data_IF_231951326325
#
_entry.id   IF_231951326325
#
_cell.length_a   1.000
_cell.length_b   1.000
_cell.length_c   1.000
_cell.angle_alpha   90.00
_cell.angle_beta   90.00
_cell.angle_gamma   90.00
#
_symmetry.space_group_name_H-M   'P 1'
#
loop_
_entity.id
_entity.type
_entity.pdbx_description
1 polymer ?
#
# COMPACT_ATOMS: atom_id res chain seq x y z
N UNK A 1 34.20 -51.31 18.97
CA UNK A 1 35.28 -50.87 19.90
C UNK A 1 33.95 -50.44 20.94
N UNK A 2 33.72 -51.11 21.94
CA UNK A 2 32.46 -50.63 23.36
C UNK A 2 33.58 -49.76 23.79
N UNK A 3 32.94 -48.23 24.36
CA UNK A 3 33.66 -47.68 25.60
C UNK A 3 32.45 -47.23 26.62
N UNK A 4 32.32 -48.24 27.79
CA UNK A 4 31.84 -47.19 28.63
C UNK A 4 32.00 -46.71 29.90
N UNK A 5 31.28 -45.90 30.28
CA UNK A 5 31.83 -44.72 31.60
C UNK A 5 30.65 -45.29 32.56
N UNK A 6 30.73 -46.38 33.04
CA UNK A 6 30.07 -46.64 34.34
C UNK A 6 29.75 -44.96 35.37
N UNK A 7 28.91 -44.05 35.46
CA UNK A 7 28.73 -43.41 36.57
C UNK A 7 28.33 -43.98 37.52
N UNK A 8 29.04 -43.98 38.46
CA UNK A 8 28.56 -44.69 39.66
C UNK A 8 27.63 -44.08 40.63
N UNK A 9 26.29 -44.52 41.11
CA UNK A 9 25.42 -43.44 41.74
C UNK A 9 26.29 -43.29 43.35
N UNK A 10 26.24 -42.39 43.54
CA UNK A 10 26.14 -41.88 45.13
C UNK A 10 25.37 -40.47 45.13
N UNK A 11 23.93 -40.56 45.05
CA UNK A 11 23.34 -39.62 45.69
C UNK A 11 22.95 -39.96 46.82
N UNK A 12 23.57 -39.98 48.02
CA UNK A 12 23.09 -39.83 49.47
C UNK A 12 22.60 -38.16 50.03
N UNK A 13 21.47 -38.29 49.71
CA UNK A 13 20.24 -37.25 49.54
C UNK A 13 20.46 -37.24 51.48
N UNK A 14 21.47 -36.58 51.85
CA UNK A 14 21.66 -35.31 52.76
C UNK A 14 20.20 -35.32 52.79
N UNK A 15 19.09 -35.65 53.59
CA UNK A 15 18.31 -35.16 54.05
C UNK A 15 18.24 -33.99 55.58
N UNK A 16 18.77 -33.36 55.31
CA UNK A 16 19.03 -32.00 56.47
C UNK A 16 17.72 -31.84 56.77
N UNK A 17 17.39 -32.42 58.84
CA UNK A 17 16.37 -32.59 58.84
C UNK A 17 16.15 -30.79 59.52
N UNK A 18 15.78 -30.32 58.65
CA UNK A 18 15.15 -28.65 59.00
C UNK A 18 14.08 -29.09 60.30
N UNK A 19 14.46 -28.46 61.46
CA UNK A 19 13.54 -28.46 62.62
C UNK A 19 12.04 -27.45 62.27
N UNK A 20 11.99 -26.49 61.54
CA UNK A 20 11.17 -25.95 60.59
C UNK A 20 10.82 -26.55 58.88
N UNK A 21 9.41 -25.88 58.59
CA UNK A 21 9.48 -26.20 57.16
C UNK A 21 10.54 -25.10 56.56
N UNK A 22 10.78 -24.47 54.60
CA UNK A 22 11.69 -24.14 54.49
C UNK A 22 11.32 -22.60 54.32
N UNK A 23 10.03 -22.70 54.57
CA UNK A 23 8.95 -21.00 54.16
C UNK A 23 9.21 -20.40 55.44
N UNK A 24 9.25 -21.30 56.76
CA UNK A 24 9.05 -20.67 58.23
C UNK A 24 10.61 -20.22 59.03
N UNK A 25 11.77 -21.57 57.99
CA UNK A 25 12.95 -21.01 58.26
C UNK A 25 13.82 -19.71 57.52
N UNK A 26 12.90 -19.53 56.61
CA UNK A 26 13.22 -17.96 55.61
C UNK A 26 12.66 -16.84 56.74
N UNK A 27 11.74 -16.84 57.33
CA UNK A 27 10.87 -16.00 58.17
C UNK A 27 12.04 -15.86 59.33
N UNK A 28 12.60 -17.08 59.93
CA UNK A 28 13.37 -17.25 61.37
C UNK A 28 14.38 -16.30 61.03
N UNK A 29 14.90 -16.83 59.79
CA UNK A 29 16.59 -16.17 59.15
C UNK A 29 16.32 -15.03 59.36
N UNK A 30 15.31 -14.46 58.12
CA UNK A 30 14.98 -12.93 58.22
C UNK A 30 15.23 -12.36 60.05
N UNK A 31 14.18 -12.99 60.39
CA UNK A 31 13.48 -12.26 61.85
C UNK A 31 15.47 -12.05 62.44
N UNK A 32 16.27 -12.90 62.38
CA UNK A 32 17.42 -13.61 63.02
C UNK A 32 18.10 -12.35 62.57
N UNK A 33 18.44 -12.34 61.39
CA UNK A 33 19.08 -11.13 60.75
C UNK A 33 18.83 -9.93 61.37
N UNK A 34 17.76 -9.97 61.11
CA UNK A 34 17.19 -8.04 61.11
C UNK A 34 17.04 -7.76 62.36
N UNK A 35 16.71 -8.65 63.74
CA UNK A 35 17.02 -8.32 65.13
C UNK A 35 18.86 -8.21 65.49
N UNK A 36 19.31 -8.99 64.68
CA UNK A 36 20.94 -9.52 65.15
C UNK A 36 20.71 -10.31 66.34
N UNK A 37 19.73 -10.98 66.58
CA UNK A 37 20.13 -11.79 68.00
C UNK A 37 20.92 -13.29 68.03
N UNK A 38 21.47 -13.32 66.75
CA UNK A 38 22.86 -14.06 66.56
C UNK A 38 23.83 -13.17 65.78
N UNK A 39 24.96 -13.47 66.46
CA UNK A 39 26.24 -12.68 65.90
C UNK A 39 27.02 -14.30 65.39
N UNK A 40 27.73 -13.78 63.81
CA UNK A 40 28.72 -15.06 63.23
C UNK A 40 29.68 -15.19 64.57
N UNK A 41 30.67 -14.20 65.25
CA UNK A 41 31.12 -14.94 66.05
C UNK A 41 31.01 -13.72 67.37
N UNK A 42 31.05 -14.27 68.72
CA UNK A 42 30.66 -14.26 69.92
C UNK A 42 29.36 -14.27 70.41
N UNK A 43 29.34 -14.03 71.57
CA UNK A 43 28.20 -13.96 72.61
C UNK A 43 26.65 -13.31 71.89
N UNK A 44 25.67 -13.55 71.48
CA UNK A 44 24.52 -12.46 71.07
C UNK A 44 24.56 -11.45 72.10
N UNK A 45 24.61 -10.23 71.56
CA UNK A 45 24.20 -8.77 72.29
C UNK A 45 22.79 -9.31 73.24
N UNK A 46 21.82 -9.91 73.47
CA UNK A 46 20.31 -9.89 73.82
C UNK A 46 20.82 -10.61 75.10
N UNK A 47 21.60 -11.69 74.75
CA UNK A 47 22.00 -12.96 75.90
C UNK A 47 23.09 -11.93 76.76
N UNK A 48 24.09 -11.99 76.33
CA UNK A 48 25.19 -10.43 77.23
C UNK A 48 24.47 -9.66 77.88
N UNK A 49 23.76 -9.05 77.34
CA UNK A 49 22.43 -7.80 77.97
C UNK A 49 22.02 -8.89 79.72
N UNK A 50 21.44 -9.50 78.99
CA UNK A 50 20.78 -10.85 80.06
C UNK A 50 21.52 -11.41 81.06
N UNK A 51 22.78 -11.97 80.85
CA UNK A 51 23.67 -12.53 81.76
C UNK A 51 24.29 -10.94 83.07
N UNK A 52 24.52 -9.79 82.10
CA UNK A 52 24.63 -9.19 82.93
C UNK A 52 23.59 -8.66 83.96
N UNK A 53 22.37 -8.54 83.43
CA UNK A 53 21.08 -7.99 84.39
C UNK A 53 21.07 -9.25 85.42
N UNK A 54 21.02 -10.26 85.24
CA UNK A 54 20.82 -11.61 86.05
C UNK A 54 21.82 -11.51 87.30
N UNK A 55 23.59 -11.53 86.53
CA UNK A 55 24.46 -11.42 88.12
C UNK A 55 24.02 -10.11 88.64
N UNK A 56 23.93 -8.87 88.21
CA UNK A 56 23.54 -7.73 89.14
C UNK A 56 22.33 -8.08 89.99
N UNK A 57 21.10 -8.68 89.92
CA UNK A 57 19.84 -9.07 90.49
C UNK A 57 20.45 -9.87 91.42
N UNK A 58 21.37 -11.60 90.79
CA UNK A 58 21.73 -12.28 92.21
C UNK A 58 22.25 -11.58 93.14
N UNK A 59 23.40 -10.64 92.74
CA UNK A 59 24.04 -10.09 93.77
C UNK A 59 23.55 -9.06 94.87
N UNK A 60 22.58 -8.15 94.38
CA UNK A 60 21.55 -7.86 95.30
C UNK A 60 20.81 -8.87 96.03
N UNK A 61 19.94 -9.71 95.65
CA UNK A 61 19.58 -10.68 96.39
C UNK A 61 20.50 -11.64 97.52
N UNK A 62 21.55 -11.46 97.62
CA UNK A 62 22.74 -12.39 98.79
C UNK A 62 22.49 -10.60 99.77
N UNK A 63 21.44 -11.25 101.19
CA UNK A 63 21.61 -10.47 101.95
C UNK A 63 22.63 -10.21 102.54
N UNK A 64 23.75 -9.52 102.43
CA UNK A 64 25.03 -9.24 102.82
C UNK A 64 25.50 -7.66 101.81
N UNK A 65 26.23 -7.05 103.33
CA UNK A 65 26.71 -6.11 102.92
C UNK A 65 27.67 -5.61 101.82
N UNK A 66 27.28 -5.86 100.51
CA UNK A 66 28.24 -6.04 99.23
C UNK A 66 27.81 -5.02 98.22
N UNK A 67 27.22 -3.68 99.06
CA UNK A 67 26.96 -2.68 98.02
C UNK A 67 28.40 -2.16 96.67
N UNK A 68 28.97 -2.34 97.20
CA UNK A 68 30.01 -1.39 96.25
C UNK A 68 30.64 -2.75 94.98
N UNK A 69 29.74 -3.95 95.47
CA UNK A 69 30.11 -4.86 93.94
C UNK A 69 28.75 -4.70 92.96
N UNK A 70 27.22 -4.78 94.06
CA UNK A 70 26.07 -4.20 93.66
C UNK A 70 26.24 -2.75 92.77
N UNK A 71 27.09 -2.01 93.16
CA UNK A 71 27.16 -0.67 92.09
C UNK A 71 28.06 -1.61 91.20
N UNK A 72 28.81 -1.91 90.98
CA UNK A 72 30.19 -2.37 90.00
C UNK A 72 28.81 -2.99 88.69
N UNK A 73 28.54 -3.98 89.23
CA UNK A 73 27.32 -4.84 88.49
C UNK A 73 26.01 -4.07 87.65
N UNK A 74 25.69 -2.97 88.71
CA UNK A 74 24.59 -2.02 88.18
C UNK A 74 25.70 -1.55 86.77
N UNK A 75 26.36 -0.43 86.97
CA UNK A 75 27.31 0.42 85.78
C UNK A 75 27.67 -0.51 84.80
N UNK A 76 28.50 -2.08 85.18
CA UNK A 76 28.30 -3.08 83.66
C UNK A 76 27.32 -3.25 83.12
N UNK A 77 25.98 -3.34 84.03
CA UNK A 77 24.59 -3.69 83.29
C UNK A 77 23.99 -2.69 82.52
N UNK A 78 24.12 -1.25 82.73
CA UNK A 78 23.53 -0.24 82.45
C UNK A 78 24.78 -0.08 80.45
N UNK A 79 26.36 0.25 80.99
CA UNK A 79 27.11 -0.22 79.76
C UNK A 79 26.14 -1.24 78.78
N UNK A 80 26.04 -2.08 79.00
CA UNK A 80 25.58 -3.42 78.02
C UNK A 80 24.71 -2.78 77.51
N UNK A 81 23.99 -1.98 78.25
CA UNK A 81 22.20 -1.56 77.85
C UNK A 81 22.73 -0.45 76.72
N UNK A 82 23.45 0.44 76.81
CA UNK A 82 23.30 1.25 76.38
C UNK A 82 24.07 0.86 74.90
N UNK A 83 25.07 -0.06 74.78
CA UNK A 83 25.80 -0.67 73.83
C UNK A 83 24.91 -1.61 72.87
N UNK A 84 24.20 -2.52 73.38
CA UNK A 84 22.51 -3.07 72.73
C UNK A 84 22.05 -2.13 71.93
N UNK A 85 21.28 -0.74 72.29
CA UNK A 85 20.36 0.33 72.50
C UNK A 85 20.95 0.46 70.72
N UNK A 86 22.31 1.06 70.44
CA UNK A 86 23.29 1.09 68.82
C UNK A 86 22.88 0.46 67.64
N UNK A 87 23.01 -1.25 67.98
CA UNK A 87 22.37 -1.50 66.67
C UNK A 87 20.76 -1.94 66.38
N UNK A 88 20.09 -1.49 67.36
CA UNK A 88 18.55 -1.22 67.33
C UNK A 88 18.65 0.22 66.77
N UNK A 89 18.83 0.93 66.83
CA UNK A 89 18.83 2.18 66.52
C UNK A 89 19.31 2.61 64.90
N UNK A 90 20.12 1.78 64.28
CA UNK A 90 20.63 1.49 63.34
C UNK A 90 20.20 0.29 62.46
N UNK A 91 19.28 -0.40 63.03
CA UNK A 91 18.69 -1.37 62.28
C UNK A 91 17.13 -0.74 61.92
N UNK A 92 16.54 -0.01 62.78
CA UNK A 92 15.40 1.19 62.84
C UNK A 92 15.67 2.34 61.37
N UNK A 93 16.80 2.83 61.41
CA UNK A 93 17.35 3.50 60.72
C UNK A 93 17.61 3.20 59.19
N UNK A 94 18.11 1.76 59.11
CA UNK A 94 18.02 0.94 57.92
C UNK A 94 16.71 0.42 57.22
N UNK A 95 15.51 0.16 58.17
CA UNK A 95 14.28 -0.11 57.68
C UNK A 95 13.58 1.42 57.52
N UNK A 96 13.63 2.51 57.74
CA UNK A 96 13.24 3.88 57.41
C UNK A 96 13.92 4.46 56.14
N UNK A 97 15.36 3.98 56.59
CA UNK A 97 15.93 4.06 54.73
C UNK A 97 15.02 2.84 53.34
N UNK A 98 14.84 1.85 53.79
CA UNK A 98 14.20 1.14 52.91
C UNK A 98 12.65 1.56 52.66
N UNK A 99 12.11 1.92 53.76
CA UNK A 99 10.60 2.17 53.41
C UNK A 99 10.73 3.30 52.29
N UNK A 100 11.38 4.41 52.36
CA UNK A 100 11.72 5.85 51.23
C UNK A 100 12.14 5.30 50.27
N UNK A 101 12.77 4.36 49.81
CA UNK A 101 13.37 3.73 48.79
C UNK A 101 12.41 2.96 47.93
N UNK A 102 11.72 2.16 48.25
CA UNK A 102 10.84 1.29 47.82
C UNK A 102 9.58 2.46 47.64
N UNK A 103 9.30 3.84 48.40
CA UNK A 103 8.19 4.55 47.62
C UNK A 103 9.14 5.05 46.70
N UNK A 104 9.72 5.64 46.55
CA UNK A 104 11.01 6.36 45.21
C UNK A 104 10.81 4.74 44.19
N UNK A 105 11.13 4.00 44.24
CA UNK A 105 10.49 2.73 43.30
C UNK A 105 9.71 2.52 42.87
N UNK A 106 8.26 2.83 43.41
CA UNK A 106 7.06 2.56 43.12
C UNK A 106 6.57 3.98 42.19
N UNK A 107 7.23 5.12 42.64
CA UNK A 107 6.99 6.09 41.86
C UNK A 107 7.87 6.28 40.14
N UNK A 108 8.99 5.81 40.48
CA UNK A 108 9.87 5.48 39.25
C UNK A 108 9.08 4.37 38.45
N UNK A 109 8.47 3.49 39.02
CA UNK A 109 7.60 2.23 38.06
C UNK A 109 6.76 2.76 37.50
N UNK A 110 5.90 3.75 38.16
CA UNK A 110 4.66 4.60 37.65
C UNK A 110 4.98 5.28 36.06
N UNK A 111 6.19 6.15 36.59
CA UNK A 111 6.42 7.09 35.68
C UNK A 111 7.00 6.01 34.52
N UNK A 112 7.62 4.97 34.27
CA UNK A 112 8.22 4.53 33.38
C UNK A 112 7.18 3.89 32.83
N UNK A 113 5.95 3.09 33.26
CA UNK A 113 4.56 2.67 32.95
C UNK A 113 4.63 2.98 31.98
N UNK A 114 3.82 4.68 32.32
CA UNK A 114 3.07 6.06 31.88
C UNK A 114 4.54 6.26 30.79
N UNK A 115 5.58 6.05 30.16
CA UNK A 115 6.22 6.42 28.98
C UNK A 115 6.04 5.59 28.30
N UNK A 116 5.41 3.99 28.99
CA UNK A 116 5.72 3.18 27.78
C UNK A 116 4.51 3.09 26.99
N UNK A 117 3.03 3.63 27.73
CA UNK A 117 2.01 3.88 27.51
C UNK A 117 1.89 5.11 26.11
N UNK A 118 2.42 6.05 26.45
CA UNK A 118 3.01 7.12 25.73
C UNK A 118 3.50 6.58 24.72
N UNK A 119 4.62 6.12 24.57
CA UNK A 119 5.54 5.44 23.61
C UNK A 119 4.67 4.43 22.66
N UNK A 120 3.34 3.43 22.92
CA UNK A 120 2.92 3.01 22.60
C UNK A 120 1.98 3.89 21.90
N UNK A 121 1.44 4.53 22.25
CA UNK A 121 0.24 5.55 21.18
C UNK A 121 1.08 6.47 20.23
N UNK A 122 1.89 6.74 20.67
CA UNK A 122 2.68 7.35 19.22
C UNK A 122 3.20 6.89 18.33
N UNK A 123 3.48 5.35 18.94
CA UNK A 123 3.74 4.37 17.60
C UNK A 123 2.65 4.03 16.81
N UNK A 124 1.14 3.82 17.70
CA UNK A 124 -0.05 3.66 16.51
C UNK A 124 -0.47 4.90 15.78
N UNK A 125 0.33 6.31 16.25
CA UNK A 125 -0.29 7.45 15.44
C UNK A 125 0.59 7.34 14.21
N UNK A 126 2.31 7.29 14.70
CA UNK A 126 3.06 6.95 13.11
C UNK A 126 2.69 6.23 12.82
N UNK A 127 2.22 4.95 13.04
CA UNK A 127 1.94 3.87 11.75
C UNK A 127 0.38 3.96 10.81
N UNK A 128 -0.30 5.00 11.40
CA UNK A 128 -1.59 5.80 10.77
C UNK A 128 -0.74 6.56 9.84
N UNK A 129 -0.33 7.52 10.03
CA UNK A 129 0.39 8.85 9.83
C UNK A 129 1.29 8.13 8.07
N UNK A 130 1.90 7.05 8.43
CA UNK A 130 3.08 6.30 7.32
C UNK A 130 2.08 5.46 6.46
N UNK A 131 0.81 5.11 6.87
CA UNK A 131 -0.35 4.30 5.87
C UNK A 131 -0.94 5.55 5.07
N UNK A 132 -1.36 6.69 5.70
CA UNK A 132 -1.31 7.91 4.95
C UNK A 132 -0.71 8.46 3.73
N UNK A 133 0.76 8.66 4.32
CA UNK A 133 1.89 8.72 3.50
C UNK A 133 2.38 7.98 2.47
N UNK A 134 1.69 6.80 2.38
CA UNK A 134 2.14 5.68 1.52
C UNK A 134 0.95 6.10 0.42
N UNK A 135 -0.45 6.16 0.46
CA UNK A 135 -1.53 6.32 -0.15
C UNK A 135 -1.71 7.82 -1.03
N UNK A 136 -1.09 8.88 -0.23
CA UNK A 136 -0.35 9.75 -1.00
C UNK A 136 0.65 9.82 -1.69
N UNK A 137 1.91 8.74 -1.80
CA UNK A 137 2.62 8.09 -2.74
C UNK A 137 2.06 7.71 -3.84
N UNK A 138 1.61 6.86 -3.56
CA UNK A 138 0.83 5.93 -4.58
C UNK A 138 -0.15 7.03 -5.46
N UNK A 139 -0.87 7.47 -5.12
CA UNK A 139 -1.93 8.62 -5.84
C UNK A 139 -0.58 9.53 -6.92
N UNK A 140 0.64 9.91 -5.93
CA UNK A 140 1.68 10.95 -6.88
C UNK A 140 1.72 9.95 -8.08
N UNK A 141 2.44 8.68 -7.75
CA UNK A 141 3.21 8.30 -8.68
C UNK A 141 1.98 7.73 -10.18
N UNK A 142 0.50 7.47 -9.72
CA UNK A 142 -0.02 7.25 -10.38
C UNK A 142 -0.51 8.57 -11.47
N UNK A 143 -0.50 9.80 -10.66
CA UNK A 143 -0.53 11.03 -11.23
C UNK A 143 0.34 11.04 -12.51
N UNK A 144 1.48 10.77 -12.16
CA UNK A 144 2.81 10.90 -13.03
C UNK A 144 2.65 9.57 -14.05
N UNK A 145 2.27 8.31 -13.60
CA UNK A 145 1.85 7.91 -15.27
C UNK A 145 1.24 8.24 -15.87
N UNK A 146 0.30 8.78 -15.48
CA UNK A 146 -1.07 9.65 -16.43
C UNK A 146 -0.48 10.77 -17.17
N UNK A 147 0.39 11.74 -16.45
CA UNK A 147 1.01 12.99 -16.85
C UNK A 147 1.84 12.02 -18.21
N UNK A 148 2.96 11.40 -18.17
CA UNK A 148 3.76 10.91 -19.11
C UNK A 148 2.87 10.30 -20.09
N UNK A 149 1.78 9.40 -20.29
CA UNK A 149 1.33 9.63 -21.32
C UNK A 149 0.34 10.08 -21.78
N UNK A 150 0.28 11.50 -21.29
CA UNK A 150 -0.56 12.41 -21.71
C UNK A 150 0.56 13.25 -22.37
N UNK A 151 1.63 13.22 -22.04
CA UNK A 151 2.82 14.09 -22.44
C UNK A 151 3.07 13.16 -23.69
N UNK A 152 3.25 11.83 -24.06
CA UNK A 152 3.58 11.31 -25.36
C UNK A 152 2.51 11.56 -26.17
N UNK A 153 1.24 12.57 -26.20
CA UNK A 153 0.48 12.54 -27.03
C UNK A 153 0.83 13.92 -27.96
N UNK A 154 0.48 14.70 -29.06
CA UNK A 154 0.70 15.58 -29.50
C UNK A 154 -0.01 16.66 -29.41
N UNK A 155 0.41 17.84 -28.59
CA UNK A 155 -0.86 19.07 -28.33
C UNK A 155 -1.83 19.02 -28.84
N UNK A 156 -3.00 18.92 -27.66
CA UNK A 156 -4.45 18.78 -28.80
C UNK A 156 -4.85 20.16 -29.95
N UNK A 157 -4.23 21.66 -30.17
CA UNK A 157 -3.99 22.57 -30.87
C UNK A 157 -3.26 22.49 -32.01
N UNK A 158 -2.62 21.21 -32.25
CA UNK A 158 -1.76 20.97 -33.72
C UNK A 158 -3.09 19.57 -34.24
N UNK A 159 -3.01 19.34 -33.08
CA UNK A 159 -4.69 17.68 -33.56
C UNK A 159 -5.67 18.40 -33.96
N UNK A 160 -6.18 19.62 -33.50
CA UNK A 160 -7.32 20.12 -33.67
C UNK A 160 -7.05 21.09 -34.94
N UNK A 161 -5.59 22.18 -35.28
CA UNK A 161 -5.52 22.87 -36.48
C UNK A 161 -5.33 21.28 -37.68
N UNK A 162 -4.77 20.68 -37.78
CA UNK A 162 -4.73 19.02 -38.50
C UNK A 162 -6.05 18.63 -38.72
N UNK A 163 -7.13 18.29 -37.72
CA UNK A 163 -8.49 18.25 -38.18
C UNK A 163 -9.09 19.09 -39.11
N UNK A 164 -9.21 20.89 -38.91
CA UNK A 164 -9.52 21.78 -39.26
C UNK A 164 -9.46 21.78 -40.79
N UNK A 165 -8.04 21.59 -40.81
CA UNK A 165 -7.37 21.39 -42.54
C UNK A 165 -7.35 20.10 -43.15
N UNK A 166 -7.68 19.02 -42.82
CA UNK A 166 -8.30 18.26 -43.39
C UNK A 166 -9.67 18.07 -44.36
N UNK A 167 -10.60 18.65 -42.72
CA UNK A 167 -11.99 18.96 -42.68
C UNK A 167 -11.95 20.21 -44.34
N UNK A 168 -11.38 20.91 -44.29
CA UNK A 168 -11.39 21.64 -45.63
C UNK A 168 -10.82 21.16 -46.80
N UNK A 169 -10.31 20.50 -46.92
CA UNK A 169 -9.32 19.60 -47.80
C UNK A 169 -10.35 18.64 -48.49
N UNK A 170 -11.04 18.12 -47.49
CA UNK A 170 -11.93 16.89 -47.91
C UNK A 170 -13.44 17.95 -48.63
N UNK A 171 -14.31 19.22 -48.05
CA UNK A 171 -14.74 19.79 -48.48
C UNK A 171 -14.46 20.86 -49.77
N UNK A 172 -13.01 20.69 -50.05
CA UNK A 172 -12.89 21.22 -51.32
C UNK A 172 -12.23 20.40 -52.38
N UNK A 173 -12.05 18.98 -52.10
CA UNK A 173 -12.23 17.46 -53.11
C UNK A 173 -13.47 17.58 -53.39
N UNK A 174 -14.17 17.60 -52.36
CA UNK A 174 -16.38 17.32 -52.39
C UNK A 174 -16.46 18.32 -53.66
N UNK A 175 -15.96 19.67 -53.51
CA UNK A 175 -16.64 20.59 -54.68
C UNK A 175 -16.21 20.14 -55.88
N UNK A 176 -15.10 20.05 -56.14
CA UNK A 176 -14.16 20.01 -57.03
C UNK A 176 -14.64 18.60 -57.99
N UNK A 177 -14.31 17.42 -57.11
CA UNK A 177 -15.55 16.13 -57.82
C UNK A 177 -17.01 16.86 -58.29
N UNK A 178 -18.04 17.37 -57.26
CA UNK A 178 -19.13 18.13 -58.03
C UNK A 178 -19.27 18.75 -59.20
N UNK A 179 -18.24 19.48 -58.89
CA UNK A 179 -18.04 20.38 -60.63
C UNK A 179 -17.72 19.68 -61.80
N UNK A 180 -16.95 18.69 -61.49
CA UNK A 180 -16.31 17.74 -62.54
C UNK A 180 -17.44 16.42 -62.90
N UNK A 181 -18.17 16.57 -61.73
CA UNK A 181 -19.27 15.29 -62.58
C UNK A 181 -20.25 16.09 -63.36
N UNK A 182 -20.66 17.46 -62.57
CA UNK A 182 -21.67 18.48 -63.24
C UNK A 182 -21.14 18.54 -64.79
N UNK A 183 -19.47 18.43 -65.38
CA UNK A 183 -18.84 18.79 -66.42
C UNK A 183 -19.17 17.18 -67.19
N UNK A 184 -18.62 16.26 -66.85
CA UNK A 184 -19.01 14.54 -67.42
C UNK A 184 -20.28 14.58 -67.76
N UNK A 185 -21.21 14.91 -67.21
CA UNK A 185 -22.90 15.05 -67.50
C UNK A 185 -23.25 16.06 -68.56
N UNK A 186 -22.45 17.37 -68.65
CA UNK A 186 -22.68 18.48 -69.86
C UNK A 186 -21.95 18.10 -70.73
N UNK A 187 -21.26 17.20 -70.56
CA UNK A 187 -20.05 16.53 -72.13
C UNK A 187 -21.08 15.83 -72.68
N UNK A 188 -21.43 14.70 -71.98
CA UNK A 188 -22.16 13.28 -72.16
C UNK A 188 -23.44 13.96 -72.60
N UNK A 189 -24.51 14.94 -72.54
CA UNK A 189 -25.73 15.34 -73.33
C UNK A 189 -24.72 16.10 -74.70
N UNK A 190 -24.11 17.09 -74.98
CA UNK A 190 -22.94 17.11 -75.79
C UNK A 190 -23.08 16.24 -76.66
N UNK A 191 -22.23 14.53 -76.52
CA UNK A 191 -22.18 13.88 -77.28
C UNK A 191 -23.34 12.93 -77.82
N UNK A 192 -24.69 12.96 -77.30
CA UNK A 192 -25.58 12.83 -77.21
C UNK A 192 -26.27 13.55 -78.45
N UNK A 193 -26.38 15.00 -78.56
CA UNK A 193 -27.00 15.54 -79.16
C UNK A 193 -25.82 15.50 -80.48
N UNK A 194 -25.00 15.16 -80.55
CA UNK A 194 -23.63 15.64 -81.14
C UNK A 194 -23.90 14.13 -82.46
N UNK A 195 -24.28 12.77 -81.77
CA UNK A 195 -24.68 11.96 -82.09
C UNK A 195 -26.04 11.58 -82.97
N UNK A 196 -26.89 12.59 -82.39
CA UNK A 196 -28.07 12.85 -82.97
C UNK A 196 -27.98 13.20 -84.35
N UNK A 197 -27.38 14.20 -84.40
CA UNK A 197 -27.10 15.06 -85.80
C UNK A 197 -26.36 14.36 -86.84
N UNK A 198 -25.58 13.85 -86.33
CA UNK A 198 -25.15 12.38 -87.36
C UNK A 198 -26.10 11.53 -88.07
N UNK A 199 -26.62 11.21 -87.25
CA UNK A 199 -27.79 9.98 -87.10
C UNK A 199 -28.87 10.65 -87.97
N UNK A 200 -29.04 11.59 -87.98
CA UNK A 200 -30.11 12.73 -89.17
C UNK A 200 -29.49 12.67 -90.43
N UNK A 201 -28.30 13.40 -90.68
CA UNK A 201 -27.15 13.57 -91.59
C UNK A 201 -27.57 12.07 -92.36
N UNK A 202 -26.77 11.13 -91.71
CA UNK A 202 -26.87 9.64 -92.45
C UNK A 202 -28.22 9.76 -93.01
N UNK A 203 -29.61 9.25 -92.06
CA UNK A 203 -30.54 9.49 -92.75
C UNK A 203 -31.09 10.46 -93.52
N UNK A 204 -30.93 11.81 -94.13
CA UNK A 204 -31.19 12.48 -94.84
C UNK A 204 -30.61 12.05 -96.05
N UNK A 205 -29.21 11.85 -96.07
CA UNK A 205 -28.22 11.08 -97.22
C UNK A 205 -28.77 9.95 -97.74
N UNK A 206 -29.00 9.13 -96.83
CA UNK A 206 -30.07 7.86 -97.29
C UNK A 206 -31.13 8.23 -98.36
N UNK A 207 -31.72 9.12 -97.24
CA UNK A 207 -33.25 9.51 -97.88
C UNK A 207 -32.55 10.45 -99.44
N UNK A 208 -31.98 11.08 -99.50
CA UNK A 208 -31.37 11.46 -100.80
C UNK A 208 -30.63 10.86 -101.84
N UNK A 209 -30.38 9.41 -101.40
CA UNK A 209 -29.54 8.28 -102.26
C UNK A 209 -30.84 7.61 -102.75
N UNK A 210 -31.93 7.36 -101.63
CA UNK A 210 -33.23 6.50 -101.83
C UNK A 210 -34.19 7.37 -103.35
N UNK A 211 -34.09 8.65 -103.03
CA UNK A 211 -34.43 9.89 -103.87
C UNK A 211 -33.80 9.91 -105.03
N UNK A 212 -32.80 9.73 -105.40
CA UNK A 212 -32.06 10.16 -106.69
C UNK A 212 -32.20 8.74 -107.63
N UNK A 213 -32.59 7.16 -106.76
CA UNK A 213 -32.76 5.82 -106.79
C UNK A 213 -33.67 6.24 -107.47
N UNK A 214 -34.52 6.72 -107.07
CA UNK A 214 -35.94 7.02 -108.00
C UNK A 214 -36.35 7.58 -108.73
N UNK A 215 -35.44 8.81 -108.71
CA UNK A 215 -35.61 9.59 -109.99
C UNK A 215 -35.23 9.27 -111.17
N UNK A 216 -33.82 7.97 -111.35
CA UNK A 216 -33.15 7.76 -112.05
C UNK A 216 -33.74 6.69 -112.50
N UNK A 217 -35.09 5.96 -111.87
CA UNK A 217 -35.39 4.52 -111.73
C UNK A 217 -37.13 5.39 -112.61
N UNK A 218 -37.60 6.91 -112.23
CA UNK A 218 -38.39 7.27 -113.11
C UNK A 218 -38.00 7.72 -114.73
N UNK A 219 -37.04 8.05 -114.63
CA UNK A 219 -36.15 8.86 -116.04
C UNK A 219 -35.41 7.54 -116.95
N UNK A 220 -35.44 6.62 -116.31
CA UNK A 220 -35.25 4.97 -116.84
C UNK A 220 -36.59 4.63 -117.66
N UNK A 221 -37.51 4.91 -116.96
CA UNK A 221 -39.04 4.50 -117.23
C UNK A 221 -39.48 5.55 -118.15
N UNK A 222 -39.84 7.19 -117.99
CA UNK A 222 -39.69 7.37 -119.34
C UNK A 222 -38.52 7.32 -120.38
N UNK A 223 -37.73 6.85 -120.77
CA UNK A 223 -36.79 6.74 -122.00
C UNK A 223 -37.38 5.02 -122.32
N UNK A 224 -37.88 4.43 -121.45
CA UNK A 224 -38.26 3.40 -121.78
C UNK A 224 -39.83 3.47 -122.57
N UNK A 225 -40.58 4.08 -121.65
CA UNK A 225 -41.89 4.93 -122.09
C UNK A 225 -42.06 5.92 -123.77
N UNK A 226 -41.18 6.28 -124.13
CA UNK A 226 -40.88 6.76 -125.04
C UNK A 226 -40.07 5.80 -126.13
N UNK A 227 -39.97 4.24 -126.15
CA UNK A 227 -39.59 3.61 -126.83
C UNK A 227 -40.64 2.35 -126.89
N UNK A 228 -41.96 2.20 -126.01
CA UNK A 228 -43.12 1.74 -126.24
C UNK A 228 -44.23 1.92 -127.50
N UNK A 229 -44.06 3.62 -127.74
CA UNK A 229 -45.14 4.75 -129.02
C UNK A 229 -44.21 4.21 -130.24
N UNK A 230 -43.43 2.59 -130.52
CA UNK A 230 -42.80 3.00 -131.96
C UNK A 230 -43.14 1.53 -132.17
N UNK A 231 -43.68 0.55 -132.11
CA UNK A 231 -43.87 -0.67 -132.67
C UNK A 231 -45.58 -0.40 -132.46
N UNK A 232 -46.53 0.18 -133.23
CA UNK A 232 -47.90 -0.35 -133.26
C UNK A 232 -47.63 -0.89 -134.77
N UNK A 233 -48.42 -2.30 -135.45
CA UNK A 233 -48.08 -3.30 -136.36
C UNK A 233 -49.10 -2.66 -137.28
N UNK A 234 -49.13 -3.24 -138.66
CA UNK A 234 -49.85 -4.01 -139.94
C UNK A 234 -50.93 -3.53 -140.01
N UNK A 235 -50.84 -2.36 -141.06
CA UNK A 235 -51.74 -3.04 -142.51
C UNK A 235 -53.00 -3.34 -142.58
N UNK A 236 -53.70 -3.15 -144.15
CA UNK A 236 -55.09 -3.64 -144.83
C UNK A 236 -56.26 -2.21 -143.96
N UNK A 237 -56.66 -1.48 -145.13
CA UNK A 237 -56.70 -1.55 -146.68
C UNK A 237 -58.56 -1.44 -146.66
N UNK A 238 -58.90 0.03 -147.27
CA UNK A 238 -59.39 0.38 -148.35
C UNK A 238 -61.20 0.22 -148.36
N UNK A 239 -61.75 1.05 -148.49
CA UNK A 239 -63.06 1.64 -149.52
C UNK A 239 -64.72 0.89 -148.71
N UNK A 240 -65.42 2.04 -148.40
CA UNK A 240 -66.24 2.84 -149.33
C UNK A 240 -67.01 4.12 -148.49
#
# INVERSE_FOLDING_TARGET
MLKGRKVSGRGEAVTANYAFSPLDDDIIIKHRLLTRTTTTRGEPPLKKLQKKFTSFVVEVEKDTDNYGDCEKLAKAFLQEMSTFEIPLLKSKAVVDANVREKENFNELKDDINRQIVQAQADIEDLKKLLEESKIERQHKEECEAIRKLIAAQPPRSETQKMITELEKEIAALDAENTAGSRLLELRKKQFALLLHVVDELQNTIEEEQKSLVEEMRLATEELKNGIEDASGGSDAMAVD
#
